data_IF_577868819945
#
_entry.id   IF_577868819945
#
_cell.length_a   1.000
_cell.length_b   1.000
_cell.length_c   1.000
_cell.angle_alpha   90.00
_cell.angle_beta   90.00
_cell.angle_gamma   90.00
#
_symmetry.space_group_name_H-M   'P 1'
#
loop_
_entity.id
_entity.type
_entity.pdbx_description
1 polymer ?
#
# COMPACT_ATOMS: atom_id res chain seq x y z
N UNK A 1 -16.29 -6.50 -6.44
CA UNK A 1 -14.94 -7.25 -5.65
C UNK A 1 -14.49 -8.53 -6.17
N UNK A 2 -14.39 -9.30 -4.61
CA UNK A 2 -14.02 -10.53 -5.39
C UNK A 2 -14.49 -11.43 -6.51
N UNK A 3 -16.11 -11.39 -6.24
CA UNK A 3 -16.65 -12.11 -7.06
C UNK A 3 -15.93 -11.57 -8.57
N UNK A 4 -16.09 -10.37 -9.08
CA UNK A 4 -15.69 -9.38 -9.83
C UNK A 4 -14.31 -10.19 -10.40
N UNK A 5 -13.11 -9.83 -9.49
CA UNK A 5 -12.18 -10.55 -9.73
C UNK A 5 -12.17 -11.98 -10.30
N UNK A 6 -12.69 -13.05 -9.64
CA UNK A 6 -12.43 -14.43 -9.62
C UNK A 6 -13.32 -14.69 -11.42
N UNK A 7 -14.58 -13.62 -11.42
CA UNK A 7 -15.14 -13.87 -12.83
C UNK A 7 -13.91 -13.35 -14.01
N UNK A 8 -13.46 -12.40 -13.61
CA UNK A 8 -12.52 -11.67 -14.80
C UNK A 8 -11.28 -12.40 -15.31
N UNK A 9 -10.66 -13.40 -13.63
CA UNK A 9 -9.63 -13.97 -13.82
C UNK A 9 -9.83 -15.41 -14.23
N UNK A 10 -11.09 -15.81 -14.49
CA UNK A 10 -11.49 -17.30 -15.14
C UNK A 10 -11.89 -16.60 -16.65
N UNK A 11 -12.57 -15.96 -16.57
CA UNK A 11 -12.27 -15.51 -18.89
C UNK A 11 -10.67 -14.93 -18.79
N UNK A 12 -9.91 -14.91 -18.13
CA UNK A 12 -8.64 -14.30 -18.87
C UNK A 12 -7.57 -16.01 -18.52
N UNK A 13 -7.75 -16.95 -18.23
CA UNK A 13 -7.01 -17.65 -17.55
C UNK A 13 -7.09 -18.51 -19.07
N UNK A 14 -7.83 -18.63 -19.96
CA UNK A 14 -7.47 -19.09 -21.26
C UNK A 14 -6.25 -18.34 -21.51
N UNK A 15 -5.74 -17.35 -21.49
CA UNK A 15 -4.75 -16.16 -21.99
C UNK A 15 -3.45 -16.58 -21.24
N UNK A 16 -3.91 -17.20 -20.20
CA UNK A 16 -2.11 -16.88 -19.03
C UNK A 16 -1.27 -17.96 -20.47
N UNK A 17 -0.72 -17.15 -20.45
CA UNK A 17 1.32 -17.45 -21.00
C UNK A 17 2.09 -18.44 -19.93
N UNK A 18 2.05 -18.48 -18.71
CA UNK A 18 2.56 -19.12 -18.00
C UNK A 18 4.02 -17.91 -17.71
N UNK A 19 4.75 -17.16 -17.97
CA UNK A 19 5.50 -15.90 -17.61
C UNK A 19 5.20 -15.30 -16.27
N UNK A 20 4.37 -16.17 -15.20
CA UNK A 20 4.75 -15.71 -13.88
C UNK A 20 4.17 -16.74 -13.57
N UNK A 21 4.36 -16.48 -11.87
CA UNK A 21 3.57 -17.77 -10.80
C UNK A 21 1.91 -17.33 -11.36
N UNK A 22 1.12 -18.12 -11.34
CA UNK A 22 -0.22 -18.01 -10.98
C UNK A 22 -0.93 -17.06 -9.97
N UNK A 23 -0.31 -16.86 -9.17
CA UNK A 23 -0.36 -16.42 -7.77
C UNK A 23 -0.10 -14.77 -8.41
N UNK A 24 1.13 -14.41 -8.38
CA UNK A 24 1.28 -13.21 -9.04
C UNK A 24 0.45 -12.55 -9.96
N UNK A 25 0.20 -13.66 -11.33
CA UNK A 25 -0.94 -13.27 -11.96
C UNK A 25 -2.18 -12.81 -11.54
N UNK A 26 -2.45 -13.59 -10.50
CA UNK A 26 -3.96 -13.30 -10.14
C UNK A 26 -4.27 -12.17 -9.26
N UNK A 27 -3.01 -12.04 -8.36
CA UNK A 27 -2.67 -10.49 -8.09
C UNK A 27 -2.53 -9.33 -8.85
N UNK A 28 -2.32 -9.70 -10.10
CA UNK A 28 -2.20 -8.71 -11.16
C UNK A 28 -3.61 -7.66 -11.79
N UNK A 29 -4.26 -9.06 -11.43
CA UNK A 29 -5.68 -8.75 -11.81
C UNK A 29 -6.64 -8.10 -10.67
N UNK A 30 -6.79 -8.60 -9.56
CA UNK A 30 -6.94 -7.92 -8.19
C UNK A 30 -7.05 -6.36 -8.17
N UNK A 31 -5.36 -6.37 -8.30
CA UNK A 31 -4.92 -5.12 -7.73
C UNK A 31 -5.18 -4.31 -8.93
N UNK A 32 -5.03 -4.68 -10.08
CA UNK A 32 -5.73 -3.65 -11.25
C UNK A 32 -7.00 -3.11 -11.07
N UNK A 33 -8.25 -4.06 -10.69
CA UNK A 33 -9.48 -3.45 -10.40
C UNK A 33 -9.74 -3.45 -9.27
N UNK A 34 -9.03 -3.39 -7.89
CA UNK A 34 -9.11 -2.41 -6.98
C UNK A 34 -8.69 -0.79 -7.38
N UNK A 35 -7.41 -0.48 -7.88
CA UNK A 35 -6.84 0.69 -8.19
C UNK A 35 -8.19 1.08 -9.44
N UNK A 36 -8.82 0.52 -10.22
CA UNK A 36 -9.90 0.57 -11.24
C UNK A 36 -11.11 1.64 -10.69
N UNK A 37 -11.30 0.80 -8.98
CA UNK A 37 -13.03 0.87 -8.37
C UNK A 37 -12.38 2.52 -8.17
N UNK A 38 -11.02 2.32 -7.11
CA UNK A 38 -11.04 3.68 -5.83
C UNK A 38 -10.65 4.60 -7.21
N UNK A 39 -10.26 4.30 -8.39
CA UNK A 39 -9.97 6.03 -9.46
C UNK A 39 -11.92 6.40 -9.61
N UNK A 40 -12.82 5.20 -10.13
CA UNK A 40 -13.57 5.75 -10.09
C UNK A 40 -14.96 6.17 -8.79
N UNK A 41 -14.76 5.69 -7.95
CA UNK A 41 -15.29 6.61 -6.99
C UNK A 41 -14.74 7.98 -6.40
N UNK A 42 -13.74 8.38 -6.32
CA UNK A 42 -12.71 9.96 -6.65
C UNK A 42 -12.91 10.77 -8.12
N UNK A 43 -13.80 12.06 -8.50
CA UNK A 43 -14.55 12.91 -9.30
C UNK A 43 -12.25 13.00 -10.19
N UNK A 44 -12.90 13.12 -11.26
CA UNK A 44 -11.73 12.71 -12.34
C UNK A 44 -10.64 13.89 -12.52
N UNK A 45 -9.56 13.97 -10.95
CA UNK A 45 -8.79 14.90 -10.96
C UNK A 45 -7.55 13.83 -10.51
N UNK A 46 -7.69 12.83 -10.25
CA UNK A 46 -6.62 12.20 -9.84
C UNK A 46 -5.82 11.16 -11.22
N UNK A 47 -6.40 10.93 -12.17
CA UNK A 47 -5.87 10.20 -12.96
C UNK A 47 -4.55 10.19 -13.43
N UNK A 48 -3.86 11.78 -13.49
CA UNK A 48 -2.42 12.17 -13.46
C UNK A 48 -1.83 12.15 -12.34
N UNK A 49 -2.25 11.64 -11.42
CA UNK A 49 -1.39 11.57 -9.87
C UNK A 49 -0.22 10.23 -9.61
N UNK A 50 -1.11 9.29 -10.52
CA UNK A 50 0.40 8.05 -10.46
C UNK A 50 1.10 8.08 -11.19
N UNK A 51 1.27 8.83 -12.09
CA UNK A 51 2.77 8.83 -13.39
C UNK A 51 3.23 10.28 -12.86
N UNK A 52 2.84 11.02 -11.90
CA UNK A 52 3.53 12.56 -11.66
C UNK A 52 4.02 12.08 -10.11
N UNK A 53 3.92 11.51 -9.69
CA UNK A 53 4.75 10.90 -8.19
C UNK A 53 6.11 10.59 -8.60
N UNK A 54 6.49 10.69 -9.57
CA UNK A 54 8.14 10.74 -9.77
C UNK A 54 8.90 11.32 -10.01
N UNK A 55 8.10 12.95 -9.99
CA UNK A 55 9.07 13.62 -9.75
C UNK A 55 9.43 14.94 -8.69
N UNK A 56 8.95 14.35 -7.29
CA UNK A 56 8.97 15.31 -5.85
C UNK A 56 9.50 14.21 -4.76
N UNK A 57 11.24 13.88 -5.14
CA UNK A 57 12.00 13.84 -3.86
C UNK A 57 11.73 14.61 -2.33
N UNK A 58 10.62 15.17 -1.98
CA UNK A 58 10.92 15.53 -0.98
C UNK A 58 11.46 14.71 0.78
N UNK A 59 12.53 15.35 1.07
CA UNK A 59 13.86 14.61 1.76
C UNK A 59 12.18 14.53 3.13
N UNK A 60 12.42 13.79 4.27
CA UNK A 60 11.88 13.44 5.31
C UNK A 60 12.37 14.63 6.65
N UNK A 61 10.99 15.26 6.93
CA UNK A 61 11.21 16.01 8.25
C UNK A 61 11.08 14.87 9.51
N UNK A 62 11.87 14.70 9.91
CA UNK A 62 11.76 14.09 11.82
C UNK A 62 11.15 12.58 11.92
N UNK A 63 12.52 11.96 12.33
CA UNK A 63 12.01 10.64 12.68
C UNK A 63 11.74 10.49 14.01
N UNK A 64 10.45 10.33 14.89
CA UNK A 64 10.76 10.43 16.33
C UNK A 64 10.76 8.25 16.37
N UNK A 65 11.60 8.29 17.78
CA UNK A 65 12.13 7.31 18.16
C UNK A 65 11.13 6.20 18.33
N UNK A 66 10.59 4.87 17.97
CA UNK A 66 9.72 4.24 18.32
C UNK A 66 9.95 2.74 19.27
N UNK A 67 11.45 3.23 19.84
CA UNK A 67 11.95 2.08 20.46
C UNK A 67 11.25 2.25 21.91
N UNK A 68 10.76 3.26 22.33
CA UNK A 68 9.96 3.71 23.89
C UNK A 68 9.04 3.33 23.98
N UNK A 69 7.84 3.07 22.83
CA UNK A 69 6.44 2.48 22.76
C UNK A 69 6.34 1.42 23.41
N UNK A 70 5.81 0.76 24.37
CA UNK A 70 5.58 -0.68 24.91
C UNK A 70 4.54 -1.31 23.65
N UNK A 71 5.19 -2.23 23.90
CA UNK A 71 4.53 -3.83 22.97
C UNK A 71 2.93 -4.11 22.72
N UNK A 72 2.13 -3.76 24.38
CA UNK A 72 1.21 -4.13 24.44
C UNK A 72 0.24 -3.28 24.20
N UNK A 73 0.67 -1.51 24.09
CA UNK A 73 -0.13 -0.39 23.50
C UNK A 73 -0.10 -0.80 21.77
N UNK A 74 1.00 -0.87 20.83
CA UNK A 74 0.72 -1.48 20.00
C UNK A 74 -0.24 -3.16 19.30
N UNK A 75 -0.20 -3.46 19.98
CA UNK A 75 -1.09 -4.48 19.97
C UNK A 75 -2.77 -4.30 20.21
N UNK A 76 -3.37 -3.36 20.86
CA UNK A 76 -4.25 -3.19 20.90
C UNK A 76 -5.29 -3.25 19.04
N UNK A 77 -6.75 -3.62 19.38
CA UNK A 77 -7.89 -3.38 18.65
C UNK A 77 -7.96 -1.79 17.49
N UNK A 78 -7.39 -0.89 18.76
CA UNK A 78 -7.69 0.49 18.63
C UNK A 78 -6.57 0.88 17.67
N UNK A 79 -4.80 0.40 17.95
CA UNK A 79 -4.27 1.00 17.32
C UNK A 79 -4.20 0.22 15.68
N UNK A 80 -4.70 -1.11 15.81
CA UNK A 80 -4.91 -1.92 14.62
C UNK A 80 -6.05 -0.78 13.44
N UNK A 81 -7.20 -0.52 13.98
CA UNK A 81 -8.07 0.60 12.99
C UNK A 81 -7.22 1.92 13.03
N UNK A 82 -6.46 2.35 14.16
CA UNK A 82 -6.01 3.56 13.64
C UNK A 82 -4.81 3.32 12.50
N UNK A 83 -3.64 2.01 12.27
CA UNK A 83 -3.05 2.08 11.50
C UNK A 83 -3.88 1.76 9.73
N UNK A 84 -5.06 1.14 9.84
CA UNK A 84 -6.17 1.01 8.63
C UNK A 84 -6.56 2.18 8.47
N UNK A 85 -6.64 3.26 9.17
CA UNK A 85 -7.05 4.76 8.70
C UNK A 85 -5.77 5.27 7.90
N UNK A 86 -4.47 5.83 8.86
CA UNK A 86 -4.02 6.15 8.57
C UNK A 86 -3.21 4.97 6.94
N UNK A 87 -3.38 4.07 6.92
CA UNK A 87 -3.29 3.23 5.68
C UNK A 87 -4.15 4.05 4.44
N UNK A 88 -5.13 4.03 4.80
CA UNK A 88 -6.13 4.81 4.05
C UNK A 88 -6.05 6.17 3.41
N UNK A 89 -5.21 6.67 4.32
CA UNK A 89 -5.18 8.98 3.30
C UNK A 89 -3.48 8.07 2.47
N UNK A 90 -2.69 7.27 2.40
CA UNK A 90 -1.52 7.04 1.39
C UNK A 90 -2.43 6.80 0.00
N UNK A 91 -1.43 8.07 -0.47
CA UNK A 91 -1.65 7.66 -2.27
C UNK A 91 -1.54 6.24 -2.43
N UNK A 92 -2.69 6.23 -3.49
CA UNK A 92 -3.05 4.53 -3.82
C UNK A 92 -1.81 3.29 -4.73
N UNK A 93 -0.74 4.44 -5.13
CA UNK A 93 0.42 3.32 -5.42
C UNK A 93 1.35 3.19 -3.87
N UNK A 94 1.41 3.82 -3.05
CA UNK A 94 1.75 3.56 -1.97
C UNK A 94 1.12 2.59 -0.86
N UNK A 95 -0.05 2.60 -0.75
CA UNK A 95 -0.79 1.62 -0.19
C UNK A 95 -0.77 0.60 -0.80
N UNK A 96 -1.02 0.23 -2.04
CA UNK A 96 -0.53 -0.88 -3.00
C UNK A 96 0.88 -1.64 -2.80
N UNK A 97 1.73 -0.57 -2.51
CA UNK A 97 3.57 -1.51 -1.97
C UNK A 97 3.03 -2.03 -1.10
N UNK A 98 2.60 -0.73 0.15
CA UNK A 98 3.00 -1.30 1.29
C UNK A 98 1.80 -2.86 1.58
N UNK A 99 0.54 -2.46 1.41
CA UNK A 99 -0.22 -3.96 1.15
C UNK A 99 0.61 -5.41 0.64
N UNK A 100 1.24 -5.17 -0.45
CA UNK A 100 2.06 -6.21 -1.58
C UNK A 100 3.04 -6.70 -0.40
N UNK A 101 3.77 -5.73 0.27
CA UNK A 101 4.81 -6.23 0.91
C UNK A 101 5.18 -6.51 2.41
N UNK A 102 4.55 -5.72 3.24
CA UNK A 102 4.72 -5.74 4.83
C UNK A 102 3.27 -6.49 4.96
N UNK A 103 2.15 -6.32 4.50
CA UNK A 103 0.84 -7.07 4.73
C UNK A 103 0.49 -8.76 4.28
N UNK A 104 0.94 -8.19 2.45
CA UNK A 104 1.05 -10.08 2.32
C UNK A 104 2.58 -10.87 2.12
N UNK A 105 3.43 -10.19 2.56
CA UNK A 105 4.66 -11.15 2.74
C UNK A 105 5.61 -10.92 1.05
N UNK A 106 5.00 -10.24 -0.13
CA UNK A 106 5.05 -10.78 -1.42
C UNK A 106 6.58 -10.20 -1.26
N UNK A 107 7.66 -10.42 -2.37
CA UNK A 107 8.96 -10.37 -2.93
C UNK A 107 8.63 -8.69 -3.54
N UNK A 108 9.72 -7.98 -3.43
CA UNK A 108 10.00 -6.76 -4.19
C UNK A 108 9.50 -6.66 -6.03
N UNK A 109 10.46 -7.87 -6.24
CA UNK A 109 10.16 -8.10 -7.74
C UNK A 109 8.43 -8.97 -8.28
N UNK A 110 8.52 -9.51 -7.30
CA UNK A 110 6.92 -10.02 -7.42
C UNK A 110 5.97 -8.51 -7.29
N UNK A 111 6.19 -7.96 -6.50
CA UNK A 111 5.69 -6.59 -6.36
C UNK A 111 5.84 -5.79 -7.42
N UNK A 112 6.79 -5.59 -7.83
CA UNK A 112 7.26 -5.01 -9.16
C UNK A 112 6.04 -5.38 -10.34
N UNK A 113 6.36 -6.58 -10.39
CA UNK A 113 5.77 -7.58 -11.81
C UNK A 113 4.08 -7.23 -11.33
N UNK A 114 3.73 -7.30 -10.38
CA UNK A 114 2.01 -6.69 -10.28
C UNK A 114 1.80 -5.49 -10.41
N UNK A 115 2.72 -4.50 -10.01
CA UNK A 115 2.11 -2.87 -9.94
C UNK A 115 2.68 -2.56 -11.66
N UNK A 116 3.80 -3.38 -11.99
CA UNK A 116 4.00 -3.11 -13.36
C UNK A 116 4.92 -1.54 -13.24
N UNK A 117 5.67 -1.89 -12.33
CA UNK A 117 6.96 -1.01 -11.85
C UNK A 117 8.25 -1.22 -11.51
N UNK A 118 9.31 -0.21 -11.65
CA UNK A 118 10.05 -0.93 -11.50
C UNK A 118 10.60 -1.73 -10.03
N UNK A 119 11.81 -2.25 -9.74
CA UNK A 119 11.72 -3.01 -7.92
C UNK A 119 12.18 -1.95 -7.81
N UNK A 120 13.01 -0.62 -7.84
CA UNK A 120 13.79 0.38 -7.46
C UNK A 120 12.34 1.64 -6.85
N UNK A 121 11.83 1.76 -7.80
CA UNK A 121 10.54 2.20 -7.59
C UNK A 121 9.63 1.58 -6.32
N UNK A 122 9.47 0.12 -6.62
CA UNK A 122 8.56 -0.79 -5.32
C UNK A 122 9.73 -0.12 -3.98
N UNK A 123 10.80 -0.08 -3.74
CA UNK A 123 11.62 0.29 -2.94
C UNK A 123 11.44 1.46 -2.37
N UNK A 124 11.37 2.98 -2.82
CA UNK A 124 11.48 3.97 -2.79
C UNK A 124 9.88 4.48 -1.96
N UNK A 125 8.70 3.67 -2.81
CA UNK A 125 7.39 3.87 -2.17
C UNK A 125 7.43 3.30 -1.02
N UNK A 126 7.86 1.98 -0.82
CA UNK A 126 7.85 0.86 0.43
C UNK A 126 8.38 2.08 1.71
N UNK A 127 9.53 2.80 1.35
CA UNK A 127 9.87 3.33 2.03
C UNK A 127 9.04 5.16 2.80
N UNK A 128 8.91 5.44 1.70
CA UNK A 128 7.82 6.78 2.06
C UNK A 128 6.54 6.33 2.59
N UNK A 129 6.30 5.02 1.72
CA UNK A 129 4.42 4.71 2.92
C UNK A 129 4.90 4.77 4.21
N UNK A 130 5.79 3.88 4.85
CA UNK A 130 6.47 3.61 6.13
C UNK A 130 6.65 4.68 6.81
N UNK A 131 7.32 5.95 6.04
CA UNK A 131 7.27 6.98 6.45
C UNK A 131 6.29 8.06 7.17
N UNK A 132 5.56 7.79 6.09
CA UNK A 132 3.59 8.65 6.13
C UNK A 132 2.71 8.06 7.28
N UNK A 133 3.14 6.46 7.13
CA UNK A 133 2.42 5.84 8.09
C UNK A 133 2.64 6.40 10.13
N UNK A 134 4.37 6.23 9.73
CA UNK A 134 4.86 6.69 11.06
C UNK A 134 4.74 8.03 11.64
N UNK A 135 4.51 9.00 10.54
CA UNK A 135 4.30 10.41 10.75
C UNK A 135 2.72 10.21 11.89
N UNK A 136 2.04 9.96 11.04
CA UNK A 136 0.62 9.81 11.43
C UNK A 136 -0.02 9.19 12.57
N UNK A 137 1.32 8.27 12.62
CA UNK A 137 0.92 7.01 14.00
C UNK A 137 2.12 7.89 15.34
N UNK A 138 3.12 8.54 14.77
CA UNK A 138 3.67 9.24 16.31
C UNK A 138 3.08 10.39 16.61
N UNK A 139 1.31 10.91 16.05
CA UNK A 139 1.41 11.96 16.58
C UNK A 139 -0.44 11.43 17.41
N UNK A 140 -0.74 10.34 17.20
CA UNK A 140 -1.48 9.25 17.94
C UNK A 140 -0.98 8.89 19.38
N UNK A 141 0.49 8.64 19.15
CA UNK A 141 0.63 7.75 20.37
C UNK A 141 1.40 8.96 21.04
N UNK A 142 1.51 9.86 20.51
CA UNK A 142 2.47 11.48 21.23
C UNK A 142 1.64 12.16 21.86
N UNK A 143 -0.10 11.81 21.48
CA UNK A 143 -1.57 12.39 22.44
C UNK A 143 -0.94 11.54 23.32
N UNK A 144 -1.49 10.13 22.91
CA UNK A 144 -2.36 9.23 24.10
C UNK A 144 -1.17 9.35 25.26
N UNK A 145 0.39 9.37 25.03
CA UNK A 145 1.03 9.08 25.53
C UNK A 145 1.16 10.11 26.99
N UNK A 146 0.84 11.13 26.50
CA UNK A 146 0.83 12.58 27.12
C UNK A 146 -0.29 12.64 28.08
N UNK A 147 -1.34 12.25 28.07
CA UNK A 147 -2.98 12.00 28.61
C UNK A 147 -3.36 10.81 29.31
N UNK A 148 -1.92 9.92 29.89
CA UNK A 148 -1.71 9.00 30.62
C UNK A 148 -0.47 9.77 32.07
#
# INVERSE_FOLDING_TARGET
MLQETFIKAYQALPAFEGRSSLKTWLFRIATNEALMLLRKRKPQQAVMEIDREEEAVEEPKEIVDWCCIPEPELMTLETRKKLEEAASHLSEGLRAVFLLRDVEGLSGEETAAILNVSVDVVKTRLLRARLKLREELSVYFGERLSHD
#
